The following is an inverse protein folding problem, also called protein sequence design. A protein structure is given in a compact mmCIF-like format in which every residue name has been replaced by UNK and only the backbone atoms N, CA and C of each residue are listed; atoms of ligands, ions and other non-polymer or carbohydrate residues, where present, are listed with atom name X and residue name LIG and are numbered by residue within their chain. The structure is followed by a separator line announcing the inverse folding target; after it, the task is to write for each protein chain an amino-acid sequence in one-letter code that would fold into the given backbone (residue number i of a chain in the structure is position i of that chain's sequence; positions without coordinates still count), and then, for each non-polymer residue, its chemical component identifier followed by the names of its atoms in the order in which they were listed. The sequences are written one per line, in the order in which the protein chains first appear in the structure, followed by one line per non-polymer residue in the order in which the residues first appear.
data_IF_686827379034
#
_entry.id   IF_686827379034
#
_cell.length_a   1.000
_cell.length_b   1.000
_cell.length_c   1.000
_cell.angle_alpha   90.00
_cell.angle_beta   90.00
_cell.angle_gamma   90.00
#
_symmetry.space_group_name_H-M   'P 1'
#
loop_
_entity.id
_entity.type
_entity.pdbx_description
1 polymer ?
#
# COMPACT_ATOMS: atom_id res chain seq x y z
N UNK A 1 -10.93 -24.41 -7.67
CA UNK A 1 -11.99 -22.93 -7.82
C UNK A 1 -10.78 -22.02 -7.62
N UNK A 2 -10.74 -20.66 -7.96
CA UNK A 2 -9.68 -19.77 -8.48
C UNK A 2 -9.24 -18.59 -7.37
N UNK A 3 -8.42 -18.75 -6.64
CA UNK A 3 -8.03 -18.04 -5.73
C UNK A 3 -6.85 -16.33 -5.71
N UNK A 4 -7.67 -15.54 -5.60
CA UNK A 4 -7.11 -14.06 -6.02
C UNK A 4 -6.51 -13.80 -4.63
N UNK A 5 -5.50 -12.83 -5.13
CA UNK A 5 -4.18 -12.93 -3.95
C UNK A 5 -3.90 -10.74 -4.61
N UNK A 6 -3.62 -10.74 -3.72
CA UNK A 6 -2.93 -9.00 -3.43
C UNK A 6 -1.49 -9.17 -2.81
N UNK A 7 -0.72 -8.66 -3.74
CA UNK A 7 0.57 -8.67 -3.04
C UNK A 7 1.34 -7.45 -2.80
N UNK A 8 2.25 -7.20 -2.25
CA UNK A 8 2.87 -5.63 -1.84
C UNK A 8 4.00 -5.94 -0.75
N UNK A 9 5.12 -5.12 -1.27
CA UNK A 9 6.19 -5.48 -0.05
C UNK A 9 6.95 -3.76 -0.21
N UNK A 10 6.66 -2.84 1.34
CA UNK A 10 7.13 -1.24 0.78
C UNK A 10 7.93 -1.19 2.04
N UNK A 11 8.02 -0.02 2.20
CA UNK A 11 8.88 0.23 3.42
C UNK A 11 8.68 1.66 3.48
N UNK A 12 8.47 2.37 4.54
CA UNK A 12 7.95 3.59 5.09
C UNK A 12 9.42 4.41 6.44
N UNK A 13 9.82 5.45 5.86
CA UNK A 13 10.93 5.35 6.87
C UNK A 13 10.35 6.61 8.13
N UNK A 14 10.31 6.26 8.80
CA UNK A 14 9.48 6.95 9.94
C UNK A 14 10.33 7.74 11.27
N UNK A 15 12.17 8.20 10.54
CA UNK A 15 12.76 9.00 10.74
C UNK A 15 13.54 8.24 12.46
N UNK A 16 13.07 7.44 13.11
CA UNK A 16 14.20 7.48 14.35
C UNK A 16 13.49 5.76 14.74
N UNK A 17 14.34 5.09 15.52
CA UNK A 17 14.27 3.88 15.62
C UNK A 17 12.87 4.09 16.72
N UNK A 18 12.75 5.24 17.48
CA UNK A 18 11.68 5.30 18.83
C UNK A 18 10.43 5.65 17.74
N UNK A 19 10.35 5.91 16.54
CA UNK A 19 9.05 6.16 16.09
C UNK A 19 8.76 4.69 15.33
N UNK A 20 9.96 4.20 15.17
CA UNK A 20 9.28 2.45 14.37
C UNK A 20 9.05 1.71 15.52
N UNK A 21 9.45 1.51 16.84
CA UNK A 21 9.09 0.93 18.11
C UNK A 21 7.23 1.67 18.02
N UNK A 22 7.03 2.42 18.01
CA UNK A 22 5.89 3.82 18.46
C UNK A 22 4.33 2.86 16.96
N UNK A 23 5.54 2.71 15.46
CA UNK A 23 4.20 2.73 14.59
C UNK A 23 3.98 1.01 15.54
N UNK A 24 4.89 0.21 15.89
CA UNK A 24 4.61 -1.37 15.73
C UNK A 24 3.44 -1.11 16.96
N UNK A 25 3.35 -0.02 17.74
CA UNK A 25 2.28 0.36 18.33
C UNK A 25 0.97 0.42 18.11
N UNK A 26 1.09 1.33 17.20
CA UNK A 26 -0.11 1.96 16.38
C UNK A 26 -0.87 0.58 15.43
N UNK A 27 0.02 0.40 14.99
CA UNK A 27 -0.46 -0.92 14.09
C UNK A 27 -2.22 -1.91 14.57
N UNK A 28 -1.82 -2.45 15.61
CA UNK A 28 -3.07 -3.19 16.05
C UNK A 28 -4.32 -2.33 16.40
N UNK A 29 -4.35 -1.06 16.73
CA UNK A 29 -5.12 -0.43 16.84
C UNK A 29 -5.95 -0.31 15.12
N UNK A 30 -5.01 0.41 14.35
CA UNK A 30 -5.08 1.25 13.23
C UNK A 30 -6.36 -0.26 12.34
N UNK A 31 -5.59 -1.57 12.62
CA UNK A 31 -6.27 -2.79 12.10
C UNK A 31 -7.45 -3.09 13.01
N UNK A 32 -7.73 -2.62 14.41
CA UNK A 32 -9.01 -2.90 14.53
C UNK A 32 -10.11 -1.63 14.26
N UNK A 33 -9.59 -0.92 13.91
CA UNK A 33 -10.08 0.75 13.71
C UNK A 33 -11.18 -0.03 12.12
N UNK A 34 -9.62 -0.13 11.72
CA UNK A 34 -10.28 -0.91 9.90
C UNK A 34 -11.21 -1.66 10.20
N UNK A 35 -11.27 -3.16 11.03
CA UNK A 35 -12.14 -3.92 11.13
C UNK A 35 -13.32 -3.74 11.46
N UNK A 36 -13.60 -2.57 12.48
CA UNK A 36 -14.47 -1.34 12.85
C UNK A 36 -15.99 -0.97 11.80
N UNK A 37 -15.07 -0.70 11.23
CA UNK A 37 -15.54 0.26 9.36
C UNK A 37 -16.19 -0.43 8.51
N UNK A 38 -16.11 -1.86 8.49
CA UNK A 38 -16.16 -2.73 7.86
C UNK A 38 -15.41 -3.18 7.06
N UNK A 39 -14.00 -3.34 6.79
CA UNK A 39 -13.03 -3.90 6.08
C UNK A 39 -13.02 -5.09 6.66
N UNK A 40 -12.94 -5.76 5.14
CA UNK A 40 -12.55 -7.32 5.66
C UNK A 40 -11.30 -7.81 6.02
N UNK A 41 -10.93 -8.89 6.22
CA UNK A 41 -9.90 -9.50 7.07
C UNK A 41 -9.01 -9.29 6.03
N UNK A 42 -7.78 -9.42 6.15
CA UNK A 42 -6.63 -9.51 5.30
C UNK A 42 -5.46 -8.33 5.22
N UNK A 43 -5.33 -8.01 6.57
CA UNK A 43 -4.17 -6.95 6.95
C UNK A 43 -2.94 -7.09 6.26
N UNK A 44 -1.94 -6.38 6.83
CA UNK A 44 -0.49 -6.60 6.29
C UNK A 44 0.12 -7.49 7.68
N UNK A 45 1.84 -7.25 7.18
CA UNK A 45 2.63 -7.61 8.38
C UNK A 45 3.30 -6.22 8.17
N UNK A 46 3.73 -5.68 9.53
CA UNK A 46 4.34 -5.02 9.55
C UNK A 46 5.64 -5.02 10.74
N UNK A 47 7.10 -4.78 10.00
CA UNK A 47 8.16 -4.92 11.06
C UNK A 47 9.25 -3.78 10.75
N UNK A 48 10.20 -3.90 11.67
CA UNK A 48 11.48 -2.71 11.49
C UNK A 48 11.91 -3.34 10.30
N UNK A 49 12.48 -2.84 9.61
CA UNK A 49 13.32 -3.08 8.01
C UNK A 49 15.03 -3.36 8.78
N UNK A 50 15.45 -4.67 8.23
CA UNK A 50 16.48 -4.43 9.13
C UNK A 50 18.02 -4.16 8.52
N UNK A 51 17.72 -2.70 8.59
CA UNK A 51 19.15 -2.10 8.30
C UNK A 51 19.82 -1.41 8.89
N UNK A 52 20.79 -0.32 8.87
CA UNK A 52 21.51 0.27 10.08
C UNK A 52 20.48 1.16 10.44
N UNK A 53 19.79 1.74 10.13
CA UNK A 53 19.02 3.11 10.72
C UNK A 53 17.72 2.28 11.53
N UNK A 54 17.41 1.33 11.74
CA UNK A 54 16.55 1.29 12.78
C UNK A 54 15.05 1.95 12.82
N UNK A 55 15.17 2.86 11.56
CA UNK A 55 14.10 3.83 11.38
C UNK A 55 13.21 3.69 10.26
N UNK A 56 13.05 2.33 9.60
CA UNK A 56 12.44 1.97 8.53
C UNK A 56 11.30 0.84 8.75
N UNK A 57 10.09 0.37 8.18
CA UNK A 57 9.00 -0.10 8.77
C UNK A 57 9.05 -0.75 7.29
N UNK A 58 9.23 -2.38 7.39
CA UNK A 58 8.56 -2.76 6.41
C UNK A 58 7.36 -3.58 6.13
N UNK A 59 6.68 -3.11 5.53
CA UNK A 59 4.75 -3.42 5.05
C UNK A 59 4.64 -4.73 3.98
N UNK A 60 4.31 -5.66 4.23
CA UNK A 60 4.00 -6.59 3.35
C UNK A 60 2.86 -7.38 3.29
N UNK A 61 1.93 -8.08 2.13
CA UNK A 61 0.87 -8.97 2.20
C UNK A 61 1.57 -9.78 3.75
N UNK A 62 -0.20 -10.26 4.26
CA UNK A 62 0.07 -12.14 4.40
C UNK A 62 -0.79 -13.03 3.72
N UNK A 63 -0.02 -13.50 2.60
CA UNK A 63 -0.36 -14.07 1.68
C UNK A 63 -1.09 -13.18 0.79
N UNK A 64 -2.03 -12.57 1.23
CA UNK A 64 -3.22 -11.57 0.77
C UNK A 64 -3.26 -10.25 1.75
N UNK A 65 -3.08 -9.10 1.09
CA UNK A 65 -3.40 -8.09 1.72
C UNK A 65 -4.60 -6.92 0.72
N UNK A 66 -4.95 -5.50 1.84
CA UNK A 66 -5.78 -4.11 1.20
C UNK A 66 -4.21 -3.39 0.44
N UNK A 67 -3.99 -3.33 -0.34
CA UNK A 67 -3.73 -1.99 -0.42
C UNK A 67 -3.96 -0.58 0.46
N UNK A 68 -5.08 -0.57 0.43
CA UNK A 68 -5.96 0.61 1.07
C UNK A 68 -5.73 0.74 2.95
N UNK A 69 -5.88 -0.50 3.46
CA UNK A 69 -5.14 -0.71 4.54
C UNK A 69 -3.70 -0.07 4.82
N UNK A 70 -2.83 -0.41 3.62
CA UNK A 70 -1.17 -0.31 4.36
C UNK A 70 -1.54 1.67 3.79
N UNK A 71 -2.02 2.22 2.72
CA UNK A 71 -2.09 3.55 2.74
C UNK A 71 -2.44 4.00 3.90
N UNK A 72 -3.49 3.61 4.84
CA UNK A 72 -4.61 4.02 5.89
C UNK A 72 -3.17 4.54 7.28
N UNK A 73 -2.44 3.46 7.24
CA UNK A 73 -1.26 3.00 8.10
C UNK A 73 -0.16 4.26 7.56
N UNK A 74 -0.12 4.38 6.66
CA UNK A 74 1.33 5.25 6.50
C UNK A 74 0.45 6.56 6.98
N UNK A 75 -0.82 6.59 6.50
CA UNK A 75 -1.50 8.09 6.89
C UNK A 75 -1.48 8.43 8.34
N UNK A 76 -1.74 7.76 9.17
CA UNK A 76 -1.57 7.19 10.17
C UNK A 76 -0.05 8.16 11.01
N UNK A 77 1.18 6.93 10.36
CA UNK A 77 2.26 7.48 10.78
C UNK A 77 2.10 8.96 11.04
N UNK A 78 1.90 9.15 9.38
CA UNK A 78 2.35 10.41 8.81
C UNK A 78 2.08 11.37 10.18
N UNK A 79 0.74 11.45 9.79
CA UNK A 79 0.06 12.23 11.20
C UNK A 79 0.38 12.23 12.72
N UNK A 80 1.19 11.02 13.17
CA UNK A 80 1.48 10.98 14.42
C UNK A 80 3.10 11.25 15.00
N UNK A 81 3.93 11.34 13.95
CA UNK A 81 4.72 11.62 13.61
C UNK A 81 5.54 12.54 12.74
N UNK A 82 4.54 13.22 12.58
CA UNK A 82 5.20 14.92 11.66
C UNK A 82 5.97 14.41 10.29
N UNK A 83 5.44 13.15 9.77
CA UNK A 83 6.04 12.81 8.86
C UNK A 83 5.72 14.18 7.35
N UNK A 84 6.64 14.56 6.44
CA UNK A 84 7.23 14.86 5.32
C UNK A 84 7.69 13.97 4.09
N UNK A 85 7.34 14.90 2.84
CA UNK A 85 7.88 14.17 1.69
C UNK A 85 6.58 13.45 1.04
N UNK A 86 7.15 12.68 -0.13
CA UNK A 86 6.41 11.73 -1.16
C UNK A 86 6.53 10.18 -0.68
N UNK A 87 5.99 9.28 -0.42
CA UNK A 87 5.68 7.78 -0.36
C UNK A 87 4.82 7.15 -1.48
N UNK A 88 5.46 6.22 -2.00
CA UNK A 88 4.67 5.35 -2.83
C UNK A 88 5.11 4.28 -2.55
N UNK A 89 4.04 3.29 -3.09
CA UNK A 89 4.24 1.86 -3.33
C UNK A 89 3.26 1.26 -4.48
N UNK A 90 3.59 -0.09 -4.88
CA UNK A 90 2.86 -0.66 -5.94
C UNK A 90 2.28 -2.21 -5.72
N UNK A 91 1.57 -2.71 -5.95
CA UNK A 91 0.83 -3.71 -5.84
C UNK A 91 0.67 -4.54 -7.00
N UNK A 92 0.71 -5.93 -6.73
CA UNK A 92 -0.09 -6.63 -7.77
C UNK A 92 -0.97 -7.65 -7.76
N UNK A 93 -1.66 -8.20 -8.34
CA UNK A 93 -3.05 -8.84 -8.24
C UNK A 93 -2.87 -10.02 -8.77
N UNK A 94 -2.80 -10.97 -8.29
CA UNK A 94 -2.68 -12.37 -8.74
C UNK A 94 -3.98 -13.94 -8.33
N UNK A 95 -3.71 -14.36 -9.95
CA UNK A 95 -4.84 -15.54 -9.37
C UNK A 95 -4.13 -16.86 -9.40
N UNK A 96 -4.35 -17.67 -8.85
CA UNK A 96 -4.31 -18.98 -8.77
C UNK A 96 -4.27 -19.91 -10.43
N UNK A 97 -5.01 -18.93 -11.52
CA UNK A 97 -5.48 -20.01 -12.12
C UNK A 97 -5.46 -18.57 -13.17
N UNK A 98 -4.93 -19.05 -14.69
CA UNK A 98 -5.11 -17.98 -15.56
C UNK A 98 -6.11 -17.48 -16.00
N UNK A 99 -7.25 -16.88 -15.27
CA UNK A 99 -8.22 -16.48 -15.41
C UNK A 99 -8.11 -15.16 -16.40
N UNK A 100 -9.46 -15.02 -17.22
CA UNK A 100 -9.82 -13.78 -17.83
C UNK A 100 -9.85 -12.08 -17.25
N UNK A 101 -8.65 -11.10 -16.82
CA UNK A 101 -9.02 -10.18 -16.25
C UNK A 101 -8.34 -10.57 -14.46
N UNK A 102 -7.86 -11.57 -14.53
CA UNK A 102 -7.29 -12.00 -13.05
C UNK A 102 -6.03 -11.59 -12.75
N UNK A 103 -4.69 -11.15 -13.60
CA UNK A 103 -3.96 -10.26 -13.03
C UNK A 103 -3.65 -8.78 -13.74
N UNK A 104 -3.66 -7.97 -12.41
CA UNK A 104 -3.66 -6.68 -12.83
C UNK A 104 -2.59 -5.62 -11.14
N UNK A 105 -3.04 -4.68 -11.33
CA UNK A 105 -1.63 -3.89 -10.31
C UNK A 105 -2.14 -2.61 -10.09
N UNK A 106 -1.38 -2.01 -9.55
CA UNK A 106 -1.77 -0.47 -9.37
C UNK A 106 -0.42 0.09 -8.44
N UNK A 107 -0.53 1.47 -8.17
CA UNK A 107 0.83 2.47 -7.75
C UNK A 107 -0.10 3.56 -7.20
N UNK A 108 0.35 3.96 -5.60
CA UNK A 108 -0.23 4.85 -5.00
C UNK A 108 1.05 5.60 -4.47
N UNK A 109 0.74 7.18 -4.90
CA UNK A 109 1.78 8.16 -4.45
C UNK A 109 1.04 8.78 -3.43
N UNK A 110 1.24 9.52 -2.34
CA UNK A 110 0.61 9.97 -1.37
C UNK A 110 1.54 11.16 -0.87
N UNK A 111 1.70 12.16 -0.67
CA UNK A 111 2.20 13.58 0.33
C UNK A 111 1.83 13.23 1.54
N UNK A 112 3.09 12.92 2.44
CA UNK A 112 2.84 12.63 3.99
C UNK A 112 2.24 14.00 4.74
N UNK A 113 2.87 15.03 4.46
CA UNK A 113 2.87 16.35 5.02
C UNK A 113 1.66 16.71 5.20
N UNK A 114 0.42 16.10 3.81
CA UNK A 114 -0.81 16.86 3.93
C UNK A 114 -2.10 15.38 3.82
N UNK A 115 -1.21 14.02 3.84
CA UNK A 115 -1.85 12.69 4.18
C UNK A 115 -2.52 12.60 2.89
N UNK A 116 -2.75 13.29 1.45
CA UNK A 116 -3.04 13.24 0.87
C UNK A 116 -2.89 12.94 -0.52
N UNK A 117 -3.48 11.87 -1.21
CA UNK A 117 -2.92 10.90 -2.51
C UNK A 117 -2.36 12.13 -3.72
N UNK A 118 -1.39 11.91 -4.39
CA UNK A 118 -0.71 12.53 -5.14
C UNK A 118 -0.85 12.03 -6.75
N UNK A 119 -0.66 11.01 -7.10
CA UNK A 119 -1.38 10.49 -7.38
C UNK A 119 -1.23 8.82 -7.59
N UNK A 120 -2.17 7.64 -8.49
CA UNK A 120 -2.44 6.88 -8.69
C UNK A 120 -2.71 5.95 -9.97
N UNK A 121 -2.50 4.80 -9.97
CA UNK A 121 -3.03 4.25 -11.48
C UNK A 121 -3.34 2.88 -11.01
N UNK A 122 -4.56 2.08 -11.39
CA UNK A 122 -4.68 0.86 -11.67
C UNK A 122 -4.62 0.50 -13.28
N UNK A 123 -3.95 -0.99 -13.43
CA UNK A 123 -3.56 -1.04 -14.61
C UNK A 123 -4.44 -1.35 -15.63
N UNK A 124 -6.02 -1.78 -14.75
CA UNK A 124 -6.81 -2.41 -15.58
C UNK A 124 -7.46 -1.29 -16.11
N UNK A 125 -7.67 -0.19 -15.44
CA UNK A 125 -7.92 1.05 -15.86
C UNK A 125 -7.20 1.78 -16.95
N UNK A 126 -6.06 1.92 -16.79
CA UNK A 126 -5.10 2.39 -17.83
C UNK A 126 -5.19 1.78 -19.13
N UNK A 127 -5.17 0.23 -19.53
CA UNK A 127 -5.37 -0.26 -20.00
C UNK A 127 -6.72 -0.46 -21.01
N UNK A 128 -7.61 -0.02 -20.41
CA UNK A 128 -9.20 0.21 -21.10
C UNK A 128 -9.53 1.79 -21.89
N UNK A 129 -8.40 2.43 -21.15
CA UNK A 129 -8.86 3.21 -21.33
C UNK A 129 -8.01 3.58 -22.75
N UNK A 130 -6.72 2.93 -22.76
CA UNK A 130 -5.85 2.96 -24.10
C UNK A 130 -6.05 2.29 -25.60
N UNK A 131 -6.97 1.33 -24.80
CA UNK A 131 -7.57 0.37 -25.92
C UNK A 131 -8.61 1.38 -26.64
N UNK A 132 -9.64 1.96 -25.96
CA UNK A 132 -10.80 2.62 -26.30
C UNK A 132 -10.31 3.77 -26.85
N UNK A 133 -9.22 4.49 -26.38
CA UNK A 133 -9.13 5.88 -27.11
C UNK A 133 -8.57 5.87 -28.82
N UNK A 134 -8.01 4.90 -28.76
CA UNK A 134 -7.25 4.39 -29.73
C UNK A 134 -6.08 5.42 -29.99
N UNK A 135 -5.38 6.03 -28.77
CA UNK A 135 -4.55 6.72 -28.84
C UNK A 135 -3.45 6.48 -28.11
N UNK A 136 -2.51 7.51 -27.61
CA UNK A 136 -1.15 6.97 -27.30
C UNK A 136 -1.54 8.19 -25.77
N UNK A 137 -1.81 6.77 -25.28
CA UNK A 137 -1.90 7.04 -23.63
C UNK A 137 -0.37 7.43 -23.46
N UNK A 138 -0.11 8.67 -22.15
CA UNK A 138 1.10 8.66 -21.89
C UNK A 138 1.04 8.09 -20.46
N UNK A 139 2.03 6.50 -20.15
CA UNK A 139 1.91 6.05 -19.09
C UNK A 139 2.53 7.01 -18.11
N UNK A 140 2.41 7.01 -16.74
CA UNK A 140 2.88 6.98 -15.82
C UNK A 140 4.37 7.30 -15.72
N UNK A 141 5.15 7.58 -15.58
CA UNK A 141 6.64 7.44 -14.63
C UNK A 141 5.73 7.27 -13.24
#
# INVERSE_FOLDING_TARGET
MADYFTHFSCVLDVGTPHNAARALDLYPACMEQAARAGALAGGFFVSVHPDESGSKLWMRDATTGDPLQAIMFVQRCAEVFGLTGQWGFQWANTCSQPQINAFSGGAHVLDLATRRPVAWIHTNGWLNRAIRSGRRVRGEP
#
